data_IF_831231908407
#
_entry.id   IF_831231908407
#
_cell.length_a   1.000
_cell.length_b   1.000
_cell.length_c   1.000
_cell.angle_alpha   90.00
_cell.angle_beta   90.00
_cell.angle_gamma   90.00
#
_symmetry.space_group_name_H-M   'P 1'
#
loop_
_entity.id
_entity.type
_entity.pdbx_description
1 polymer ?
#
# COMPACT_ATOMS: atom_id res chain seq x y z
N UNK A 1 -47.15 18.38 -46.37
CA UNK A 1 -46.08 18.92 -46.95
C UNK A 1 -44.66 18.64 -45.53
N UNK A 2 -43.79 18.02 -45.88
CA UNK A 2 -42.25 17.86 -45.09
C UNK A 2 -41.62 19.21 -45.10
N UNK A 3 -41.40 19.64 -44.16
CA UNK A 3 -39.96 20.47 -43.79
C UNK A 3 -40.09 19.97 -42.03
N UNK A 4 -39.15 19.69 -41.74
CA UNK A 4 -37.59 19.26 -41.01
C UNK A 4 -37.38 20.81 -40.50
N UNK A 5 -36.34 20.37 -39.05
CA UNK A 5 -35.27 21.28 -38.92
C UNK A 5 -36.32 21.62 -37.15
N UNK A 6 -35.84 21.82 -35.85
CA UNK A 6 -34.10 21.26 -35.49
C UNK A 6 -34.19 20.59 -34.08
N UNK A 7 -33.68 19.25 -34.03
CA UNK A 7 -33.06 18.89 -32.40
C UNK A 7 -32.39 20.11 -31.97
N UNK A 8 -32.74 20.77 -30.69
CA UNK A 8 -31.74 21.36 -29.97
C UNK A 8 -31.22 19.99 -28.58
N UNK A 9 -30.09 19.16 -28.78
CA UNK A 9 -29.96 18.72 -27.95
C UNK A 9 -28.57 20.10 -27.52
N UNK A 10 -29.39 20.41 -25.97
CA UNK A 10 -28.64 21.24 -25.18
C UNK A 10 -27.86 20.04 -24.08
N UNK A 11 -26.96 19.17 -24.96
CA UNK A 11 -25.83 17.91 -24.09
C UNK A 11 -25.47 19.46 -23.38
N UNK A 12 -25.82 19.20 -21.83
CA UNK A 12 -24.49 20.02 -20.37
C UNK A 12 -23.75 19.01 -20.49
N UNK A 13 -22.45 19.21 -21.46
CA UNK A 13 -21.08 18.97 -21.06
C UNK A 13 -20.18 19.37 -19.75
N UNK A 14 -20.64 18.29 -18.79
CA UNK A 14 -20.61 17.98 -17.58
C UNK A 14 -18.74 17.70 -18.04
N UNK A 15 -18.12 19.05 -17.37
CA UNK A 15 -16.57 18.67 -17.94
C UNK A 15 -16.14 17.74 -16.27
N UNK A 16 -16.11 16.27 -16.37
CA UNK A 16 -15.36 15.71 -15.57
C UNK A 16 -13.78 15.81 -15.42
N UNK A 17 -13.64 16.66 -14.34
CA UNK A 17 -12.51 17.06 -13.73
C UNK A 17 -11.42 16.14 -14.05
N UNK A 18 -11.14 15.29 -14.37
CA UNK A 18 -10.00 13.80 -14.62
C UNK A 18 -8.99 14.11 -13.55
N UNK A 19 -8.78 14.39 -12.26
CA UNK A 19 -7.59 13.90 -11.81
C UNK A 19 -6.97 13.20 -12.10
N UNK A 20 -5.42 13.14 -13.15
CA UNK A 20 -4.90 12.26 -13.33
C UNK A 20 -3.91 12.05 -12.54
N UNK A 21 -3.97 11.43 -11.43
CA UNK A 21 -3.78 10.40 -10.59
C UNK A 21 -2.41 9.92 -11.30
N UNK A 22 -1.19 10.38 -10.40
CA UNK A 22 0.29 9.51 -10.88
C UNK A 22 0.66 8.41 -10.46
N UNK A 23 0.19 7.73 -12.07
CA UNK A 23 0.81 6.40 -12.18
C UNK A 23 1.98 5.42 -11.29
N UNK A 24 2.51 6.19 -10.75
CA UNK A 24 3.62 5.77 -10.38
C UNK A 24 3.98 6.33 -8.84
N UNK A 25 4.67 5.26 -8.01
CA UNK A 25 4.93 5.70 -6.97
C UNK A 25 6.00 6.76 -6.84
N UNK A 26 5.57 7.81 -6.10
CA UNK A 26 6.70 9.10 -5.12
C UNK A 26 8.11 8.15 -5.01
N UNK A 27 9.00 9.50 -5.87
CA UNK A 27 10.48 9.24 -5.57
C UNK A 27 11.22 10.07 -4.49
N UNK A 28 10.56 10.46 -3.60
CA UNK A 28 10.96 11.32 -2.50
C UNK A 28 11.26 10.23 -1.24
N UNK A 29 12.68 10.18 -0.49
CA UNK A 29 12.47 9.18 0.28
C UNK A 29 11.93 10.17 1.59
N UNK A 30 11.10 8.94 2.23
CA UNK A 30 10.43 9.19 3.70
C UNK A 30 11.04 8.56 4.62
N UNK A 31 10.53 9.47 5.78
CA UNK A 31 11.45 8.84 7.10
C UNK A 31 9.97 8.97 8.35
N UNK A 32 9.35 8.26 7.72
CA UNK A 32 8.33 8.31 8.96
C UNK A 32 8.56 6.84 10.33
N UNK A 33 8.57 7.91 11.10
CA UNK A 33 8.89 6.93 12.67
C UNK A 33 7.36 6.64 13.56
N UNK A 34 7.72 4.99 13.96
CA UNK A 34 6.77 5.12 15.45
C UNK A 34 6.89 5.61 16.82
N UNK A 35 6.02 6.57 17.74
CA UNK A 35 6.08 6.52 18.62
C UNK A 35 6.94 5.76 19.76
N UNK A 36 7.75 4.90 20.00
CA UNK A 36 7.77 3.87 21.14
C UNK A 36 7.96 4.30 22.39
N UNK A 37 8.37 5.76 22.84
CA UNK A 37 8.43 6.40 23.72
C UNK A 37 7.98 5.90 24.59
N UNK A 38 8.19 5.29 26.40
CA UNK A 38 7.61 4.85 27.40
C UNK A 38 6.41 5.46 27.90
N UNK A 39 5.22 5.20 27.98
CA UNK A 39 3.95 4.96 28.54
C UNK A 39 3.13 4.14 28.30
N UNK A 40 1.57 4.39 28.83
CA UNK A 40 0.54 3.74 28.76
C UNK A 40 0.45 2.87 26.98
N UNK A 41 0.48 4.31 26.13
CA UNK A 41 0.12 4.06 24.99
C UNK A 41 1.29 3.56 23.94
N UNK A 42 2.44 3.08 24.77
CA UNK A 42 3.88 2.84 23.85
C UNK A 42 3.68 1.80 22.46
N UNK A 43 3.86 2.38 21.44
CA UNK A 43 3.41 1.15 20.40
C UNK A 43 4.72 -0.07 20.72
N UNK A 44 4.43 -1.17 20.91
CA UNK A 44 5.27 -2.69 20.67
C UNK A 44 5.57 -3.34 20.17
N UNK A 45 6.70 -3.57 19.46
CA UNK A 45 6.92 -4.59 18.23
C UNK A 45 6.47 -5.72 18.45
N UNK A 46 5.67 -6.39 17.78
CA UNK A 46 5.05 -7.79 17.35
C UNK A 46 5.78 -8.63 16.86
N UNK A 47 5.71 -8.36 15.32
CA UNK A 47 6.11 -8.93 14.55
C UNK A 47 7.33 -8.44 13.46
N UNK A 48 8.21 -9.08 13.38
CA UNK A 48 8.93 -8.51 11.82
C UNK A 48 9.15 -9.56 10.91
N UNK A 49 9.65 -8.81 9.71
CA UNK A 49 9.97 -10.16 8.74
C UNK A 49 11.13 -9.00 7.72
N UNK A 50 12.08 -9.70 7.21
CA UNK A 50 12.93 -9.19 6.04
C UNK A 50 12.22 -9.55 4.79
N UNK A 51 12.32 -8.01 3.99
CA UNK A 51 11.71 -8.10 2.81
C UNK A 51 12.70 -9.41 1.45
N UNK A 52 12.07 -9.99 0.78
CA UNK A 52 12.78 -10.67 -0.61
C UNK A 52 11.87 -10.39 -1.46
N UNK A 53 12.72 -10.13 -2.83
CA UNK A 53 12.59 -10.05 -3.78
C UNK A 53 11.50 -10.79 -4.68
N UNK A 54 10.35 -10.04 -5.28
CA UNK A 54 9.12 -11.41 -6.54
C UNK A 54 9.81 -11.32 -7.37
N UNK A 55 9.14 -11.54 -8.36
CA UNK A 55 10.00 -12.02 -10.17
C UNK A 55 9.72 -10.52 -10.84
N UNK A 56 8.92 -9.40 -10.68
CA UNK A 56 8.82 -8.10 -10.98
C UNK A 56 9.29 -7.21 -10.46
N UNK A 57 10.02 -7.15 -9.18
CA UNK A 57 10.61 -6.03 -8.59
C UNK A 57 11.69 -6.80 -7.54
N UNK A 58 12.45 -5.40 -7.35
CA UNK A 58 13.88 -5.45 -5.98
C UNK A 58 13.33 -5.29 -5.18
N UNK A 59 13.07 -5.69 -3.92
CA UNK A 59 12.70 -5.36 -2.73
C UNK A 59 13.91 -4.92 -1.97
N UNK A 60 14.09 -4.74 -1.12
CA UNK A 60 14.94 -4.35 0.44
C UNK A 60 14.58 -3.75 1.31
N UNK A 61 14.69 -3.89 2.80
CA UNK A 61 14.42 -3.47 4.14
C UNK A 61 13.61 -4.32 4.84
N UNK A 62 12.60 -3.88 5.32
CA UNK A 62 12.15 -5.05 6.77
C UNK A 62 10.99 -4.76 6.51
N UNK A 63 10.12 -5.12 7.58
CA UNK A 63 8.66 -4.71 8.00
C UNK A 63 8.92 -5.26 9.39
N UNK A 64 8.19 -4.16 9.98
CA UNK A 64 7.90 -3.99 11.30
C UNK A 64 6.50 -3.78 11.44
N UNK A 65 5.71 -4.68 12.68
CA UNK A 65 4.70 -4.66 13.28
C UNK A 65 3.95 -4.09 15.03
N UNK A 66 4.20 -3.26 14.56
CA UNK A 66 3.94 -2.31 15.97
C UNK A 66 2.18 -2.72 16.53
N UNK A 67 1.97 -2.61 17.92
CA UNK A 67 0.85 -2.87 18.64
C UNK A 67 0.83 -1.60 19.49
N UNK A 68 -0.63 -0.69 19.16
CA UNK A 68 -0.54 -0.19 20.40
C UNK A 68 -1.90 0.13 20.82
N UNK A 69 -2.13 -0.28 21.76
CA UNK A 69 -3.53 -0.75 22.18
C UNK A 69 -4.52 -1.38 21.60
N UNK A 70 -5.24 -1.56 21.03
CA UNK A 70 -6.29 -2.32 20.09
C UNK A 70 -5.49 -1.84 18.89
N UNK A 71 -4.70 -0.94 18.72
CA UNK A 71 -4.49 -1.08 17.02
C UNK A 71 -2.90 -1.48 16.37
N UNK A 72 -3.15 -1.13 14.94
CA UNK A 72 -1.45 -1.91 14.37
C UNK A 72 -1.38 -0.96 13.98
N UNK A 73 0.21 -1.04 13.64
CA UNK A 73 0.99 0.21 12.42
C UNK A 73 2.00 -1.00 11.72
N UNK A 74 1.86 -1.00 10.51
CA UNK A 74 3.11 -1.83 9.91
C UNK A 74 4.28 -0.75 9.47
N UNK A 75 5.62 -1.16 9.81
CA UNK A 75 6.27 0.41 9.18
C UNK A 75 7.24 -0.43 8.36
N UNK A 76 7.47 0.12 6.97
CA UNK A 76 8.34 -0.54 6.45
C UNK A 76 9.78 -0.06 6.56
N UNK A 77 11.01 -0.57 6.76
CA UNK A 77 12.16 0.37 7.43
C UNK A 77 12.82 -0.26 6.13
N UNK A 78 13.68 1.45 6.61
CA UNK A 78 14.70 1.00 5.64
C UNK A 78 14.29 0.53 4.50
N UNK A 79 13.11 0.95 3.90
CA UNK A 79 12.69 0.37 2.32
C UNK A 79 12.92 0.97 1.47
N UNK A 80 13.62 -0.13 0.23
CA UNK A 80 13.68 0.23 -1.01
C UNK A 80 13.06 -0.65 -2.39
N UNK A 81 12.52 -0.28 -3.26
CA UNK A 81 12.12 -0.58 -4.49
C UNK A 81 12.38 0.30 -5.88
N UNK A 82 12.36 -0.62 -6.63
CA UNK A 82 12.23 -0.22 -8.30
C UNK A 82 10.64 0.48 -8.20
N UNK A 83 10.53 1.47 -9.28
CA UNK A 83 9.25 2.09 -9.00
C UNK A 83 8.48 1.10 -10.23
N UNK A 84 6.88 1.28 -9.99
CA UNK A 84 5.91 0.21 -10.55
C UNK A 84 4.83 1.27 -10.87
N UNK A 85 3.79 1.14 -11.70
CA UNK A 85 2.71 1.99 -11.87
C UNK A 85 1.34 2.34 -10.67
N UNK A 86 1.49 0.88 -10.01
CA UNK A 86 0.21 0.95 -9.08
C UNK A 86 0.75 0.10 -7.57
N UNK A 87 1.64 0.72 -7.27
CA UNK A 87 1.88 -0.21 -6.25
C UNK A 87 1.52 -0.12 -4.62
N UNK A 88 1.13 -1.05 -4.11
CA UNK A 88 0.23 -1.37 -3.14
C UNK A 88 0.93 -1.82 -2.00
N UNK A 89 0.87 -1.55 -0.71
CA UNK A 89 1.01 -2.44 0.59
C UNK A 89 -0.25 -3.18 0.95
N UNK A 90 0.56 -4.42 1.17
CA UNK A 90 -0.66 -5.68 1.50
C UNK A 90 -0.31 -6.31 2.71
N UNK A 91 -0.90 -6.87 3.95
CA UNK A 91 -1.11 -7.40 4.57
C UNK A 91 -1.90 -8.97 4.01
N UNK A 92 -1.47 -10.38 4.20
CA UNK A 92 -1.49 -11.22 2.84
C UNK A 92 -1.21 -12.72 3.99
N UNK A 93 -2.27 -13.68 3.73
CA UNK A 93 -2.29 -15.25 4.29
C UNK A 93 -1.08 -15.85 3.42
N UNK A 94 -0.62 -15.23 1.93
CA UNK A 94 0.36 -15.81 1.26
C UNK A 94 0.69 -14.65 0.54
N UNK A 95 2.32 -15.08 0.21
CA UNK A 95 3.26 -14.37 -0.41
C UNK A 95 2.28 -13.43 -1.29
N UNK A 96 2.13 -14.23 -2.78
CA UNK A 96 1.31 -13.64 -3.54
C UNK A 96 -0.69 -13.50 -2.99
N UNK A 97 -1.00 -12.03 -2.71
CA UNK A 97 -1.59 -11.79 -2.05
C UNK A 97 -2.65 -11.69 -2.66
N UNK A 98 -3.92 -12.83 -2.05
CA UNK A 98 -5.34 -13.64 -2.82
C UNK A 98 -6.53 -13.27 -1.87
N UNK A 99 -5.61 -13.61 -0.12
CA UNK A 99 -6.88 -13.46 0.70
C UNK A 99 -6.15 -12.20 1.49
N UNK A 100 -6.01 -11.08 1.30
CA UNK A 100 -5.27 -9.82 1.96
C UNK A 100 -6.33 -8.91 2.54
N UNK A 101 -5.08 -7.66 3.42
CA UNK A 101 -6.10 -6.62 3.74
C UNK A 101 -5.26 -5.41 3.09
N UNK A 102 -5.74 -4.01 2.46
CA UNK A 102 -5.24 -3.45 1.56
C UNK A 102 -5.07 -2.18 3.08
N UNK A 103 -3.73 -1.95 2.75
CA UNK A 103 -3.28 -0.91 3.28
C UNK A 103 -3.25 0.88 2.72
N UNK A 104 -3.13 0.92 1.52
CA UNK A 104 -3.21 1.67 0.08
C UNK A 104 -2.18 1.16 -0.63
N UNK A 105 -1.86 2.85 -1.20
CA UNK A 105 -0.94 2.72 -2.38
C UNK A 105 0.40 3.18 -1.68
N UNK A 106 1.82 2.56 -2.36
CA UNK A 106 2.94 2.58 -1.72
C UNK A 106 3.19 4.06 -1.51
N UNK A 107 3.42 4.93 -0.70
CA UNK A 107 3.93 6.44 -0.49
C UNK A 107 4.90 6.81 -1.17
N UNK A 108 6.13 5.83 -1.11
CA UNK A 108 7.35 5.99 -1.37
C UNK A 108 7.95 5.15 -2.04
N UNK A 109 8.89 4.94 -3.09
CA UNK A 109 10.17 3.68 -3.54
C UNK A 109 10.73 3.57 -2.72
N UNK A 110 11.30 4.98 -1.80
CA UNK A 110 12.25 4.93 -0.89
C UNK A 110 12.04 5.23 0.62
N UNK A 111 12.72 4.53 1.81
CA UNK A 111 12.54 5.14 3.15
C UNK A 111 11.68 4.47 4.22
N UNK A 112 11.26 5.01 5.54
CA UNK A 112 10.75 4.47 6.32
C UNK A 112 9.41 5.20 5.78
N UNK A 113 8.44 4.08 5.73
CA UNK A 113 6.90 4.33 6.00
C UNK A 113 5.99 3.83 6.80
N UNK A 114 5.16 3.82 7.34
CA UNK A 114 4.27 3.32 8.77
C UNK A 114 2.91 3.91 7.38
N UNK A 115 2.19 2.44 7.85
CA UNK A 115 0.64 2.45 7.33
C UNK A 115 -0.18 1.58 8.82
N UNK A 116 -1.84 2.36 8.83
CA UNK A 116 -2.35 1.81 10.04
C UNK A 116 -2.74 0.92 9.58
N UNK A 117 -3.29 0.17 10.34
CA UNK A 117 -3.63 -1.24 9.91
C UNK A 117 -5.34 -1.02 10.34
N UNK A 118 -6.44 -1.85 9.39
CA UNK A 118 -7.69 -1.68 9.84
C UNK A 118 -7.82 -2.65 10.86
N UNK A 119 -9.10 -2.76 11.40
CA UNK A 119 -9.17 -4.12 12.37
C UNK A 119 -8.43 -4.47 13.09
N UNK A 120 -8.68 -5.97 13.40
CA UNK A 120 -7.41 -6.78 14.23
C UNK A 120 -7.19 -8.18 13.87
N UNK A 121 -6.38 -8.02 12.40
CA UNK A 121 -6.33 -9.56 11.94
C UNK A 121 -5.03 -10.37 12.53
N UNK A 122 -5.44 -11.53 12.43
CA UNK A 122 -4.50 -12.62 12.76
C UNK A 122 -3.13 -13.04 12.38
N UNK A 123 -2.33 -12.33 12.95
CA UNK A 123 -0.81 -12.83 12.37
C UNK A 123 -0.12 -13.75 12.23
N UNK A 124 -1.15 -14.74 12.69
CA UNK A 124 -0.52 -15.97 12.03
C UNK A 124 -0.95 -16.70 11.15
N UNK A 125 -2.36 -16.41 10.71
CA UNK A 125 -3.04 -16.29 9.11
C UNK A 125 -2.24 -15.45 8.14
N UNK A 126 -2.71 -13.67 8.58
CA UNK A 126 -2.31 -12.90 7.80
C UNK A 126 -0.64 -12.89 7.97
N UNK A 127 0.05 -13.90 8.04
CA UNK A 127 1.60 -14.15 7.98
C UNK A 127 2.68 -13.23 6.83
N UNK A 128 2.47 -12.65 6.03
CA UNK A 128 2.77 -11.76 4.62
C UNK A 128 2.54 -9.86 4.63
N UNK A 129 3.56 -9.47 4.68
CA UNK A 129 3.29 -8.34 3.77
C UNK A 129 3.86 -7.93 2.56
N UNK A 130 2.98 -7.53 1.56
CA UNK A 130 3.46 -7.65 0.23
C UNK A 130 3.55 -6.61 -0.47
N UNK A 131 4.27 -6.05 -1.27
CA UNK A 131 4.64 -4.91 -2.45
C UNK A 131 3.89 -6.03 -3.70
N UNK A 132 2.35 -4.91 -3.77
CA UNK A 132 1.62 -5.56 -4.97
C UNK A 132 1.89 -4.89 -5.81
N UNK A 133 2.15 -4.84 -8.12
CA UNK A 133 1.35 -3.53 -8.80
C UNK A 133 0.21 -4.28 -8.99
N UNK A 134 -1.13 -3.27 -8.56
CA UNK A 134 -2.19 -3.77 -9.05
C UNK A 134 -2.69 -3.46 -10.15
N UNK A 135 -1.68 -3.07 -11.05
CA UNK A 135 -2.52 -2.57 -12.58
C UNK A 135 -2.19 -3.12 -13.18
N UNK A 136 -1.03 -4.42 -12.51
CA UNK A 136 -0.33 -5.80 -13.67
C UNK A 136 -0.66 -7.35 -13.05
N UNK A 137 -1.31 -7.13 -11.83
CA UNK A 137 -1.52 -8.02 -10.76
C UNK A 137 -0.16 -9.11 -10.75
N UNK A 138 1.20 -8.05 -10.13
CA UNK A 138 2.76 -8.58 -10.18
C UNK A 138 3.25 -8.41 -8.81
N UNK A 139 3.97 -9.54 -8.38
CA UNK A 139 4.51 -9.27 -6.93
C UNK A 139 5.81 -8.76 -7.29
N UNK A 140 6.06 -7.96 -6.79
CA UNK A 140 7.14 -6.70 -6.83
C UNK A 140 8.35 -7.39 -5.67
N UNK A 141 7.51 -7.97 -4.08
CA UNK A 141 8.01 -8.68 -3.18
C UNK A 141 7.39 -9.00 -1.64
N UNK A 142 7.94 -9.76 -0.90
CA UNK A 142 7.00 -9.84 0.44
C UNK A 142 8.10 -10.19 1.29
N UNK A 143 7.50 -9.97 2.61
CA UNK A 143 8.23 -10.62 3.93
C UNK A 143 7.21 -11.31 4.83
N UNK A 144 7.67 -12.16 4.79
CA UNK A 144 6.88 -13.63 5.91
C UNK A 144 7.50 -12.69 7.23
N UNK A 145 6.88 -12.57 8.20
CA UNK A 145 6.09 -11.92 9.01
C UNK A 145 6.43 -13.09 10.36
N UNK A 146 7.62 -13.13 11.61
CA UNK A 146 7.83 -13.85 12.43
C UNK A 146 7.75 -13.27 13.90
#
# INVERSE_FOLDING_TARGET
MRYIILILCAATFSIVSCKKESQFAPTTVLDEMIDTTRGIDSAVLKFKGSFQSGPFGTVTGMVEIYKRGTAYEVKLASFNTNNGPALHVYISKEAMPVNYIDMGSLKSIAGNQVYSVSGMPDFYEYKYVSIHCVAFNHLFGYALLK
#
